data_IF_211844424411
#
_entry.id   IF_211844424411
#
_cell.length_a   1.000
_cell.length_b   1.000
_cell.length_c   1.000
_cell.angle_alpha   90.00
_cell.angle_beta   90.00
_cell.angle_gamma   90.00
#
_symmetry.space_group_name_H-M   'P 1'
#
loop_
_entity.id
_entity.type
_entity.pdbx_description
1 polymer ?
#
# COMPACT_ATOMS: atom_id res chain seq x y z
N UNK A 1 -7.53 11.32 15.12
CA UNK A 1 -6.26 11.81 14.36
C UNK A 1 -5.78 12.54 14.50
N UNK A 2 -5.51 13.54 13.62
CA UNK A 2 -4.96 14.95 13.52
C UNK A 2 -3.53 15.00 13.91
N UNK A 3 -3.09 15.72 14.23
CA UNK A 3 -1.33 16.10 14.45
C UNK A 3 -0.39 15.37 15.84
N UNK A 4 -1.12 14.43 16.49
CA UNK A 4 -0.94 14.17 16.81
C UNK A 4 0.13 12.24 16.71
N UNK A 5 0.76 11.76 17.62
CA UNK A 5 1.58 10.53 17.16
C UNK A 5 0.77 9.40 17.26
N UNK A 6 0.35 8.36 17.12
CA UNK A 6 0.33 7.06 17.23
C UNK A 6 1.07 6.06 17.45
N UNK A 7 1.14 5.81 19.02
CA UNK A 7 2.00 4.41 19.38
C UNK A 7 1.52 3.44 19.14
N UNK A 8 1.78 1.86 19.41
CA UNK A 8 1.35 0.69 19.78
C UNK A 8 0.32 0.85 20.64
N UNK A 9 0.32 1.55 21.81
CA UNK A 9 -0.40 1.65 22.85
C UNK A 9 -1.70 2.45 22.37
N UNK A 10 -1.70 3.14 21.63
CA UNK A 10 -2.83 4.04 21.17
C UNK A 10 -4.00 3.16 20.64
N UNK A 11 -5.16 3.68 21.28
CA UNK A 11 -6.64 2.78 20.69
C UNK A 11 -6.77 2.80 19.24
N UNK A 12 -7.09 1.65 19.33
CA UNK A 12 -7.89 1.50 17.96
C UNK A 12 -9.22 2.19 17.20
N UNK A 13 -9.05 3.07 16.45
CA UNK A 13 -10.46 3.41 15.79
C UNK A 13 -10.25 3.25 14.36
N UNK A 14 -10.83 1.93 14.10
CA UNK A 14 -10.92 1.40 12.54
C UNK A 14 -12.19 1.96 12.08
N UNK A 15 -11.86 3.05 10.84
CA UNK A 15 -13.03 3.42 10.10
C UNK A 15 -14.09 2.87 8.94
N UNK A 16 -12.87 1.98 8.72
CA UNK A 16 -13.16 1.35 7.49
C UNK A 16 -13.69 -0.56 7.73
N UNK A 17 -14.13 -1.30 7.12
CA UNK A 17 -14.50 -2.97 7.50
C UNK A 17 -13.09 -3.70 7.42
N UNK A 18 -11.96 -2.91 6.29
CA UNK A 18 -10.94 -3.75 6.08
C UNK A 18 -9.88 -3.65 7.50
N UNK A 19 -9.73 -1.98 8.06
CA UNK A 19 -9.30 -1.71 9.23
C UNK A 19 -10.13 -2.37 10.37
N UNK A 20 -11.35 -2.82 10.52
CA UNK A 20 -11.97 -3.80 11.92
C UNK A 20 -11.25 -5.09 11.42
N UNK A 21 -11.01 -5.43 10.44
CA UNK A 21 -10.77 -6.71 10.25
C UNK A 21 -9.08 -7.24 10.94
N UNK A 22 -8.34 -6.26 10.12
CA UNK A 22 -6.96 -6.26 10.61
C UNK A 22 -6.93 -6.06 12.15
N UNK A 23 -7.56 -5.09 13.11
CA UNK A 23 -8.37 -4.95 14.54
C UNK A 23 -8.51 -6.18 14.71
N UNK A 24 -9.13 -6.77 14.39
CA UNK A 24 -9.98 -7.96 15.00
C UNK A 24 -8.94 -9.29 15.26
N UNK A 25 -8.09 -9.50 14.03
CA UNK A 25 -6.97 -10.37 13.66
C UNK A 25 -5.96 -10.23 14.96
N UNK A 26 -5.73 -9.06 14.88
CA UNK A 26 -4.50 -9.02 16.04
C UNK A 26 -5.16 -9.19 17.50
N UNK A 27 -6.52 -8.81 18.10
CA UNK A 27 -7.37 -9.14 18.73
C UNK A 27 -7.40 -10.67 19.38
N UNK A 28 -8.03 -11.23 18.01
CA UNK A 28 -8.34 -12.94 18.58
C UNK A 28 -7.28 -13.62 18.46
N UNK A 29 -5.84 -12.97 17.26
CA UNK A 29 -4.53 -13.74 17.59
C UNK A 29 -3.38 -13.46 18.70
N UNK A 30 -3.77 -12.76 19.83
CA UNK A 30 -2.85 -12.39 20.92
C UNK A 30 -3.35 -13.51 22.21
N UNK A 31 -4.73 -13.77 22.04
CA UNK A 31 -5.74 -15.12 23.09
C UNK A 31 -4.93 -16.21 22.70
N UNK A 32 -4.71 -16.45 21.15
CA UNK A 32 -3.90 -17.58 21.05
C UNK A 32 -2.45 -17.64 21.48
N UNK A 33 -1.61 -16.67 22.23
CA UNK A 33 -0.23 -16.91 22.43
C UNK A 33 0.04 -17.51 23.45
N UNK A 34 0.74 -18.51 23.27
CA UNK A 34 1.23 -19.56 24.44
C UNK A 34 2.97 -19.80 24.34
N UNK A 35 2.96 -20.83 25.03
CA UNK A 35 4.56 -21.15 24.96
C UNK A 35 4.83 -22.13 23.64
N UNK A 36 4.05 -22.31 23.02
CA UNK A 36 4.30 -23.49 21.66
C UNK A 36 3.68 -21.94 20.20
N UNK A 37 2.90 -20.90 20.64
CA UNK A 37 2.53 -19.83 19.84
C UNK A 37 2.90 -18.48 19.85
N UNK A 38 3.95 -17.99 19.14
CA UNK A 38 4.66 -16.47 19.73
C UNK A 38 3.83 -15.93 18.28
N UNK A 39 2.85 -15.38 18.52
CA UNK A 39 2.65 -13.93 17.52
C UNK A 39 3.05 -12.99 17.72
N UNK A 40 3.82 -11.90 16.23
CA UNK A 40 3.90 -10.47 16.33
C UNK A 40 4.05 -9.95 15.18
N UNK A 41 2.95 -8.55 15.60
CA UNK A 41 1.93 -7.71 14.87
C UNK A 41 2.74 -7.00 14.63
N UNK A 42 3.68 -7.02 13.14
CA UNK A 42 3.91 -5.82 12.38
C UNK A 42 2.74 -4.71 11.74
N UNK A 43 2.37 -3.36 12.00
CA UNK A 43 1.39 -2.69 11.95
C UNK A 43 2.42 -1.63 10.75
N UNK A 44 2.59 -2.06 10.06
CA UNK A 44 3.23 -1.40 8.65
C UNK A 44 2.03 -0.42 8.19
N UNK A 45 2.85 1.00 8.22
CA UNK A 45 2.81 1.92 7.54
C UNK A 45 2.49 2.34 6.03
N UNK A 46 1.84 2.64 5.22
CA UNK A 46 1.57 2.89 3.75
C UNK A 46 2.90 2.20 3.19
N UNK A 47 2.24 0.93 2.52
CA UNK A 47 3.39 0.59 1.50
C UNK A 47 3.55 1.48 0.37
N UNK A 48 4.96 1.13 0.11
CA UNK A 48 5.25 1.87 -1.57
C UNK A 48 6.15 0.93 -1.59
N UNK A 49 6.95 1.28 -3.37
CA UNK A 49 8.00 0.99 -3.96
C UNK A 49 7.60 -0.29 -4.95
N UNK A 50 8.71 -0.45 -5.64
CA UNK A 50 8.51 -1.49 -7.22
C UNK A 50 8.47 -3.02 -6.63
N UNK A 51 7.66 -3.60 -6.69
CA UNK A 51 7.66 -4.97 -6.09
C UNK A 51 6.68 -5.89 -7.43
N UNK A 52 6.52 -7.05 -7.28
CA UNK A 52 6.13 -8.47 -8.42
C UNK A 52 4.86 -7.89 -8.45
N UNK A 53 4.04 -7.72 -7.03
CA UNK A 53 2.67 -7.45 -7.79
C UNK A 53 2.57 -5.50 -6.84
N UNK A 54 3.05 -4.46 -7.75
CA UNK A 54 2.92 -2.95 -7.69
C UNK A 54 1.42 -2.88 -7.64
N UNK A 55 0.98 -1.96 -6.83
CA UNK A 55 -0.63 -1.58 -6.39
C UNK A 55 -0.31 0.40 -6.14
N UNK A 56 -1.11 0.54 -7.42
CA UNK A 56 -1.47 2.16 -7.83
C UNK A 56 -2.18 2.71 -6.66
N UNK A 57 -3.08 1.76 -5.86
CA UNK A 57 -4.12 2.60 -5.02
C UNK A 57 -3.27 3.00 -3.53
N UNK A 58 -1.68 2.49 -4.02
CA UNK A 58 -0.87 3.51 -2.91
C UNK A 58 -0.42 4.95 -2.86
N UNK A 59 -0.58 5.76 -2.04
CA UNK A 59 -0.12 7.30 -2.43
C UNK A 59 0.71 7.44 -3.27
N UNK A 60 2.28 6.96 -2.82
CA UNK A 60 3.31 7.55 -3.53
C UNK A 60 3.48 6.68 -4.69
N UNK A 61 3.22 5.18 -5.05
CA UNK A 61 3.22 4.66 -6.17
C UNK A 61 2.29 5.50 -7.58
N UNK A 62 0.46 6.04 -6.69
CA UNK A 62 -0.05 6.58 -7.32
C UNK A 62 -0.19 7.76 -7.68
N UNK A 63 0.83 8.71 -7.15
CA UNK A 63 0.94 10.15 -7.46
C UNK A 63 2.28 9.92 -8.60
N UNK A 64 3.36 9.16 -8.88
CA UNK A 64 4.39 9.20 -9.37
C UNK A 64 4.07 8.33 -10.53
N UNK A 65 2.88 7.48 -10.29
CA UNK A 65 2.15 7.13 -11.59
C UNK A 65 1.36 8.09 -12.75
N UNK A 66 0.43 9.08 -11.23
CA UNK A 66 0.15 9.84 -12.25
C UNK A 66 0.93 10.68 -13.08
N UNK A 67 2.02 11.53 -12.29
CA UNK A 67 2.84 12.19 -12.85
C UNK A 67 3.60 11.65 -14.26
N UNK A 68 4.30 10.48 -14.06
CA UNK A 68 4.88 9.63 -15.22
C UNK A 68 3.73 9.47 -16.60
N UNK A 69 2.46 9.54 -16.42
CA UNK A 69 1.75 9.18 -17.68
C UNK A 69 0.90 9.96 -18.22
N UNK A 70 0.68 11.52 -17.04
CA UNK A 70 -0.16 12.49 -17.77
C UNK A 70 0.71 13.88 -17.70
N UNK A 71 1.95 13.77 -17.03
CA UNK A 71 2.65 15.18 -16.68
C UNK A 71 2.14 15.60 -15.40
N UNK A 72 0.99 15.14 -14.67
CA UNK A 72 0.44 15.76 -13.49
C UNK A 72 0.42 15.52 -12.28
N UNK A 73 0.72 15.73 -11.09
CA UNK A 73 0.53 14.74 -10.12
C UNK A 73 -0.44 15.20 -9.60
N UNK A 74 -1.38 14.54 -9.04
CA UNK A 74 -2.97 14.39 -9.42
C UNK A 74 -3.69 14.26 -7.87
N UNK A 75 -3.73 15.04 -6.82
CA UNK A 75 -3.99 14.90 -5.60
C UNK A 75 -5.50 14.94 -5.30
N UNK A 76 -6.32 14.34 -4.76
CA UNK A 76 -7.50 14.11 -4.61
C UNK A 76 -8.18 15.07 -3.13
N UNK A 77 -6.98 15.06 -2.34
CA UNK A 77 -7.70 15.61 -1.09
C UNK A 77 -6.94 17.14 -1.28
N UNK A 78 -7.53 17.68 -0.06
CA UNK A 78 -6.64 19.39 0.07
C UNK A 78 -5.11 19.26 0.38
N UNK A 79 -4.64 17.70 0.39
CA UNK A 79 -2.90 18.20 0.37
C UNK A 79 -2.75 17.58 1.87
N UNK A 80 -3.34 18.53 3.19
CA UNK A 80 -3.05 18.57 4.40
C UNK A 80 -3.33 17.16 5.32
N UNK A 81 -3.84 15.80 4.58
CA UNK A 81 -3.80 14.33 5.66
C UNK A 81 -2.42 14.23 5.65
N UNK A 82 -2.32 13.41 6.61
CA UNK A 82 -0.58 12.75 7.23
C UNK A 82 -1.15 11.33 6.83
N UNK A 83 -0.05 11.03 5.92
CA UNK A 83 0.34 9.11 5.54
C UNK A 83 1.55 9.04 6.05
N UNK A 84 2.25 7.93 7.02
CA UNK A 84 3.49 7.25 7.01
C UNK A 84 3.38 6.33 5.99
N UNK A 85 4.18 6.83 6.04
CA UNK A 85 4.69 5.35 4.54
C UNK A 85 5.76 4.78 5.04
N UNK A 86 6.10 3.33 4.04
CA UNK A 86 7.28 2.58 4.39
C UNK A 86 7.45 1.82 2.95
N UNK A 87 8.53 1.67 2.63
CA UNK A 87 9.31 1.04 1.62
C UNK A 87 9.34 -0.63 1.57
N UNK A 88 8.90 -1.09 0.69
CA UNK A 88 8.32 -2.80 0.94
C UNK A 88 9.37 -3.56 1.16
N UNK A 89 11.11 -3.03 0.86
CA UNK A 89 11.70 -3.45 0.96
C UNK A 89 12.70 -3.39 2.68
N UNK A 90 11.74 -2.05 3.38
CA UNK A 90 12.08 -2.07 4.50
C UNK A 90 11.34 -2.93 5.38
N UNK A 91 9.68 -3.00 5.08
CA UNK A 91 9.19 -3.96 5.34
C UNK A 91 9.36 -4.97 5.31
N UNK A 92 10.34 -5.79 4.47
CA UNK A 92 10.37 -7.21 4.54
C UNK A 92 11.53 -7.58 4.89
N UNK A 93 12.60 -6.32 5.68
CA UNK A 93 13.58 -6.16 6.40
C UNK A 93 13.24 -6.75 7.65
N UNK A 94 12.00 -5.46 8.13
CA UNK A 94 11.69 -5.81 9.75
C UNK A 94 11.00 -7.29 9.71
N UNK A 95 10.29 -7.74 9.37
CA UNK A 95 10.14 -9.39 8.93
C UNK A 95 11.46 -9.95 9.63
N UNK A 96 12.67 -9.84 8.61
CA UNK A 96 13.87 -10.61 9.11
C UNK A 96 14.31 -10.27 10.46
N UNK A 97 14.51 -9.36 10.96
CA UNK A 97 14.76 -8.66 11.83
C UNK A 97 13.87 -9.77 13.38
N UNK A 98 12.75 -9.63 12.86
CA UNK A 98 11.41 -10.48 13.68
C UNK A 98 11.93 -11.70 14.12
N UNK A 99 12.04 -12.24 12.73
CA UNK A 99 12.04 -13.43 12.85
C UNK A 99 13.11 -14.68 13.21
N UNK A 100 14.85 -13.17 13.19
CA UNK A 100 15.90 -13.76 13.95
C UNK A 100 15.99 -13.20 15.37
N UNK A 101 15.17 -12.20 15.78
CA UNK A 101 14.95 -11.57 17.26
C UNK A 101 14.94 -12.91 18.48
N UNK A 102 15.66 -12.59 19.20
CA UNK A 102 14.71 -13.72 20.34
C UNK A 102 13.00 -13.35 20.98
N UNK A 103 12.89 -14.98 21.53
CA UNK A 103 11.64 -14.95 21.13
C UNK A 103 10.96 -13.93 22.22
N UNK A 104 11.62 -13.79 23.50
CA UNK A 104 11.03 -13.31 24.51
C UNK A 104 10.96 -11.62 24.24
N UNK A 105 11.74 -11.42 23.36
CA UNK A 105 11.30 -9.51 22.93
C UNK A 105 10.15 -9.40 22.06
N UNK A 106 9.85 -10.41 21.19
CA UNK A 106 8.95 -10.36 20.06
C UNK A 106 7.91 -11.33 20.16
N UNK A 107 7.83 -12.04 21.20
CA UNK A 107 6.37 -12.55 21.71
C UNK A 107 5.38 -11.83 22.05
N UNK A 108 4.29 -12.08 21.28
CA UNK A 108 2.95 -11.33 21.50
C UNK A 108 3.12 -9.59 21.43
N UNK A 109 4.28 -9.21 21.01
CA UNK A 109 4.16 -8.02 20.85
C UNK A 109 4.17 -7.25 19.27
N UNK A 110 3.19 -5.96 19.20
CA UNK A 110 3.20 -5.16 18.16
C UNK A 110 3.95 -4.22 17.85
N UNK A 111 4.48 -4.31 16.92
CA UNK A 111 5.48 -2.93 16.40
C UNK A 111 4.59 -2.03 15.29
N UNK A 112 4.51 -0.80 15.62
CA UNK A 112 4.38 0.15 14.33
C UNK A 112 5.89 0.24 13.22
N UNK A 113 5.76 -0.20 12.30
CA UNK A 113 6.87 -0.16 11.18
C UNK A 113 6.84 0.81 9.99
N UNK A 114 8.15 1.41 10.18
CA UNK A 114 8.38 2.50 9.59
C UNK A 114 9.28 4.02 10.31
N UNK A 115 9.57 4.77 9.55
CA UNK A 115 10.34 5.63 10.39
C UNK A 115 9.19 7.34 10.43
N UNK A 116 10.26 7.03 11.73
CA UNK A 116 9.44 8.98 12.35
C UNK A 116 9.57 10.03 11.04
N UNK A 117 10.58 10.20 10.77
CA UNK A 117 10.58 10.61 9.13
C UNK A 117 9.83 10.99 8.77
N UNK A 118 9.30 9.60 7.94
CA UNK A 118 8.85 9.28 6.72
C UNK A 118 7.21 9.56 6.72
N UNK A 119 6.33 10.19 7.72
CA UNK A 119 5.04 10.78 8.10
C UNK A 119 5.38 12.53 6.92
N UNK A 120 4.45 12.40 6.46
CA UNK A 120 4.01 13.16 5.33
C UNK A 120 3.01 13.39 5.21
N UNK A 121 2.76 14.87 5.13
CA UNK A 121 1.36 15.11 3.89
C UNK A 121 1.05 15.03 2.90
N UNK A 122 -0.05 14.91 2.14
CA UNK A 122 0.11 14.35 0.80
C UNK A 122 0.68 15.38 -0.05
N UNK A 123 0.28 16.68 0.47
CA UNK A 123 1.09 18.12 -0.35
C UNK A 123 2.68 17.51 -0.40
N UNK A 124 3.34 17.30 0.57
CA UNK A 124 5.15 17.16 0.82
C UNK A 124 5.21 16.20 -0.59
N UNK A 125 4.55 14.77 -0.07
CA UNK A 125 4.91 13.61 -1.10
C UNK A 125 4.76 14.10 -2.67
N UNK A 126 3.71 15.52 -2.88
CA UNK A 126 3.58 15.70 -3.84
C UNK A 126 4.31 16.29 -4.80
N UNK A 127 4.73 17.28 -3.91
CA UNK A 127 6.38 18.33 -4.12
C UNK A 127 7.79 17.36 -4.28
N UNK A 128 7.76 16.27 -3.71
CA UNK A 128 8.83 15.60 -4.10
C UNK A 128 8.53 14.83 -5.41
N UNK A 129 7.32 14.40 -5.98
CA UNK A 129 7.14 13.54 -7.40
C UNK A 129 7.23 14.84 -8.23
N UNK A 130 6.66 16.24 -8.04
CA UNK A 130 7.02 17.13 -9.14
C UNK A 130 8.52 17.23 -9.33
N UNK A 131 9.21 17.18 -8.42
CA UNK A 131 11.06 17.17 -8.21
C UNK A 131 11.54 16.16 -8.66
N UNK A 132 11.14 14.72 -8.82
CA UNK A 132 11.08 13.93 -9.48
C UNK A 132 11.41 13.44 -10.39
N UNK A 133 9.91 13.90 -11.14
CA UNK A 133 9.65 13.62 -12.75
C UNK A 133 9.14 14.93 -13.55
N UNK A 134 10.47 14.64 -14.44
CA UNK A 134 10.37 16.14 -14.77
C UNK A 134 8.98 16.79 -15.52
N UNK A 135 9.44 17.82 -16.16
CA UNK A 135 7.66 18.26 -16.68
C UNK A 135 6.96 18.37 -16.56
N UNK A 136 6.38 17.88 -14.83
CA UNK A 136 5.03 17.68 -14.62
C UNK A 136 4.64 18.96 -13.43
N UNK A 137 3.53 19.13 -12.77
CA UNK A 137 2.86 20.14 -12.56
C UNK A 137 1.78 19.66 -11.42
N UNK A 138 1.38 19.87 -10.15
CA UNK A 138 0.61 19.26 -8.84
C UNK A 138 -0.61 19.47 -9.46
N UNK A 139 -1.98 19.16 -9.15
CA UNK A 139 -3.40 19.68 -9.92
C UNK A 139 -4.32 18.62 -8.66
N UNK A 140 -5.33 19.64 -8.14
CA UNK A 140 -5.73 18.98 -7.04
C UNK A 140 -7.12 18.60 -7.88
N UNK A 141 -7.61 18.06 -7.27
CA UNK A 141 -9.23 17.08 -7.64
C UNK A 141 -10.25 18.68 -7.42
N UNK A 142 -10.97 19.07 -8.24
CA UNK A 142 -11.91 19.85 -8.14
C UNK A 142 -12.79 19.87 -6.52
N UNK A 143 -13.15 18.75 -5.87
CA UNK A 143 -13.98 18.76 -5.46
C UNK A 143 -12.88 18.21 -3.73
N UNK A 144 -11.77 18.62 -3.89
CA UNK A 144 -10.59 18.45 -3.09
C UNK A 144 -11.02 18.71 -1.74
N UNK A 145 -11.06 17.50 -0.59
CA UNK A 145 -11.57 18.17 0.77
C UNK A 145 -10.71 17.33 1.49
N UNK A 146 -10.85 17.21 3.12
CA UNK A 146 -9.91 16.78 3.89
C UNK A 146 -10.13 14.95 3.75
N UNK A 147 -9.19 14.10 4.05
CA UNK A 147 -9.34 12.83 3.88
C UNK A 147 -9.39 12.63 5.19
N UNK A 148 -10.58 11.92 5.69
CA UNK A 148 -11.41 11.83 7.42
C UNK A 148 -9.79 10.51 7.80
N UNK A 149 -8.84 10.02 7.32
CA UNK A 149 -7.67 9.02 7.26
C UNK A 149 -6.58 9.88 7.74
N UNK A 150 -6.14 11.09 8.65
CA UNK A 150 -5.04 11.36 8.93
C UNK A 150 -4.21 11.01 10.03
N UNK A 151 -3.38 10.40 10.38
CA UNK A 151 -2.66 9.94 11.48
C UNK A 151 -0.77 10.24 11.46
N UNK A 152 -0.26 10.57 12.27
CA UNK A 152 0.94 10.03 12.03
C UNK A 152 1.36 8.83 13.18
N UNK A 153 2.42 8.03 12.46
CA UNK A 153 2.96 6.85 13.78
C UNK A 153 4.27 7.53 14.40
N UNK A 154 4.17 6.76 15.90
CA UNK A 154 5.85 7.03 15.92
C UNK A 154 5.96 5.33 15.56
N UNK A 155 7.03 5.29 15.06
CA UNK A 155 7.98 3.84 14.95
C UNK A 155 9.35 3.38 16.08
N UNK A 156 9.25 4.53 16.79
CA UNK A 156 10.27 4.32 17.77
C UNK A 156 10.75 2.67 18.48
N UNK A 157 9.59 2.06 18.84
CA UNK A 157 9.64 0.62 19.70
C UNK A 157 10.06 0.03 18.65
N UNK A 158 10.21 -0.38 17.27
CA UNK A 158 10.68 -1.66 16.77
C UNK A 158 12.26 -0.81 16.52
N UNK A 159 12.64 0.00 16.31
CA UNK A 159 13.96 0.86 16.39
C UNK A 159 14.61 0.48 17.41
N UNK A 160 14.55 0.92 18.52
CA UNK A 160 14.56 0.44 19.82
C UNK A 160 15.05 -0.92 20.41
N UNK A 161 14.05 -1.71 19.90
CA UNK A 161 13.79 -3.46 20.44
C UNK A 161 13.99 -4.05 19.41
N UNK A 162 14.15 -3.95 18.07
CA UNK A 162 14.80 -4.31 16.86
C UNK A 162 16.34 -3.46 16.27
N UNK A 163 17.39 -3.72 17.19
CA UNK A 163 18.25 -3.21 16.81
C UNK A 163 19.28 -3.41 15.14
N UNK A 164 18.56 -4.90 14.88
CA UNK A 164 19.27 -5.19 13.24
C UNK A 164 18.12 -4.08 12.43
N UNK A 165 17.06 -4.02 12.61
CA UNK A 165 16.26 -3.37 11.97
C UNK A 165 16.62 -1.93 11.63
N UNK A 166 16.92 -1.45 10.23
CA UNK A 166 17.75 -0.29 9.84
C UNK A 166 17.19 0.17 8.43
N UNK A 167 15.78 0.76 8.67
CA UNK A 167 15.07 0.93 7.31
C UNK A 167 15.96 2.22 6.59
N UNK A 168 16.10 2.40 5.16
CA UNK A 168 17.11 2.83 4.30
C UNK A 168 16.17 3.43 3.14
N UNK A 169 15.16 3.54 2.89
CA UNK A 169 14.40 4.10 2.41
C UNK A 169 13.96 5.52 2.78
N UNK A 170 13.17 6.48 2.10
CA UNK A 170 12.61 7.37 1.82
C UNK A 170 11.92 7.79 1.05
N UNK A 171 10.46 8.53 1.01
CA UNK A 171 9.85 9.13 -0.33
C UNK A 171 10.51 9.11 -1.45
N UNK A 172 11.67 10.35 -1.43
CA UNK A 172 12.76 10.57 -2.75
C UNK A 172 13.35 9.94 -2.72
N UNK A 173 14.16 8.83 -2.74
CA UNK A 173 14.26 7.66 -3.02
C UNK A 173 13.31 6.66 -3.65
N UNK A 174 12.04 6.40 -2.87
CA UNK A 174 11.58 5.68 -3.66
C UNK A 174 10.51 6.02 -4.75
N UNK A 175 10.26 7.41 -4.66
CA UNK A 175 10.09 8.27 -5.88
C UNK A 175 10.51 7.91 -7.24
N UNK A 176 11.94 8.08 -7.07
CA UNK A 176 13.30 8.18 -8.21
C UNK A 176 13.00 6.72 -8.47
N UNK A 177 12.92 5.50 -7.82
CA UNK A 177 12.97 4.08 -8.39
C UNK A 177 11.51 3.92 -8.55
N UNK A 178 10.42 4.06 -8.35
CA UNK A 178 8.89 4.42 -9.36
C UNK A 178 9.05 4.89 -10.93
N UNK A 179 9.64 6.08 -10.62
CA UNK A 179 10.24 6.47 -11.99
C UNK A 179 10.91 5.71 -12.89
N UNK A 180 12.32 5.54 -12.74
CA UNK A 180 12.94 4.88 -13.52
C UNK A 180 12.16 3.09 -13.56
N UNK A 181 11.46 2.63 -12.91
CA UNK A 181 10.39 1.57 -12.96
C UNK A 181 10.17 1.80 -14.60
N UNK A 182 8.72 2.78 -14.46
CA UNK A 182 7.89 2.92 -15.20
C UNK A 182 8.36 3.07 -16.29
N UNK A 183 9.62 4.08 -16.10
CA UNK A 183 10.23 4.32 -17.77
C UNK A 183 10.62 2.92 -18.25
N UNK A 184 11.21 1.98 -17.60
CA UNK A 184 11.50 0.78 -17.86
C UNK A 184 10.92 0.26 -18.72
N UNK A 185 9.38 -0.11 -17.96
CA UNK A 185 8.38 -0.82 -18.52
C UNK A 185 7.57 -0.13 -19.46
N UNK A 186 7.65 1.07 -19.55
CA UNK A 186 6.01 2.04 -20.75
C UNK A 186 5.26 2.01 -20.40
N UNK A 187 4.85 2.58 -19.01
CA UNK A 187 3.65 2.42 -18.27
C UNK A 187 3.46 3.12 -18.91
N UNK A 188 1.41 2.70 -19.32
CA UNK A 188 0.92 3.33 -19.99
C UNK A 188 -0.33 4.21 -19.15
N UNK A 189 -1.01 5.16 -19.36
CA UNK A 189 -2.41 5.51 -18.58
C UNK A 189 -3.55 4.45 -18.47
N UNK A 190 -2.99 3.89 -19.62
CA UNK A 190 -5.08 3.04 -19.91
C UNK A 190 -4.38 1.51 -19.03
N UNK A 191 -2.45 1.08 -19.19
CA UNK A 191 -2.31 0.27 -17.75
C UNK A 191 -2.55 0.52 -16.37
N UNK A 192 -2.13 1.92 -16.28
CA UNK A 192 -2.34 2.28 -14.91
C UNK A 192 -3.63 2.48 -14.13
N UNK A 193 -4.91 2.70 -14.73
CA UNK A 193 -6.23 2.59 -14.63
C UNK A 193 -6.57 1.41 -15.19
N UNK A 194 -5.99 0.27 -15.63
CA UNK A 194 -6.64 -0.62 -16.48
C UNK A 194 -6.59 -1.55 -15.28
N UNK A 195 -7.27 -3.42 -15.65
CA UNK A 195 -7.77 -4.34 -14.62
C UNK A 195 -6.25 -4.53 -14.58
N UNK A 196 -5.40 -4.87 -14.82
CA UNK A 196 -3.96 -5.59 -14.52
C UNK A 196 -3.13 -5.29 -13.23
N UNK A 197 -3.53 -3.74 -12.81
CA UNK A 197 -3.30 -3.21 -11.27
C UNK A 197 -4.29 -2.74 -10.60
N UNK A 198 -5.62 -2.56 -11.09
CA UNK A 198 -6.61 -2.79 -10.26
C UNK A 198 -7.82 -3.85 -10.03
N UNK A 199 -7.53 -4.25 -8.54
CA UNK A 199 -7.68 -5.66 -8.17
C UNK A 199 -9.52 -5.68 -8.91
N UNK A 200 -10.26 -4.36 -8.42
CA UNK A 200 -12.26 -4.81 -8.73
C UNK A 200 -12.11 -5.11 -9.95
N UNK A 201 -11.56 -4.38 -10.94
CA UNK A 201 -11.69 -4.49 -12.51
C UNK A 201 -11.32 -5.49 -13.07
N UNK A 202 -10.06 -5.83 -12.00
CA UNK A 202 -10.13 -7.13 -12.73
C UNK A 202 -10.24 -8.75 -11.91
N UNK A 203 -11.31 -8.52 -11.18
CA UNK A 203 -12.07 -9.81 -10.70
C UNK A 203 -13.07 -9.68 -12.03
N UNK A 204 -14.13 -8.45 -11.97
CA UNK A 204 -15.35 -7.74 -12.90
C UNK A 204 -14.73 -8.52 -14.45
N UNK A 205 -13.45 -8.42 -14.64
CA UNK A 205 -12.96 -8.67 -16.34
C UNK A 205 -13.03 -10.10 -15.87
N UNK A 206 -12.64 -11.08 -15.39
CA UNK A 206 -12.57 -12.39 -15.03
C UNK A 206 -14.09 -13.26 -14.71
N UNK A 207 -14.57 -12.74 -14.14
CA UNK A 207 -16.17 -12.90 -13.95
C UNK A 207 -16.84 -12.65 -14.98
N UNK A 208 -16.68 -11.63 -16.19
CA UNK A 208 -17.10 -11.03 -17.68
C UNK A 208 -16.78 -11.86 -18.28
N UNK A 209 -15.80 -12.68 -18.52
CA UNK A 209 -14.80 -13.49 -19.64
C UNK A 209 -15.51 -14.62 -18.94
N UNK A 210 -16.19 -15.02 -18.09
CA UNK A 210 -16.24 -16.49 -17.66
C UNK A 210 -15.27 -17.11 -17.08
N UNK A 211 -13.84 -16.66 -16.35
CA UNK A 211 -12.53 -17.36 -16.24
C UNK A 211 -13.03 -17.91 -14.39
N UNK A 212 -13.80 -16.98 -13.81
CA UNK A 212 -14.58 -17.25 -12.39
C UNK A 212 -16.12 -17.12 -11.97
N UNK A 213 -16.29 -18.13 -12.09
CA UNK A 213 -17.97 -18.28 -11.63
C UNK A 213 -18.55 -16.74 -10.48
N UNK A 214 -19.88 -17.13 -9.90
CA UNK A 214 -20.41 -15.91 -9.62
C UNK A 214 -19.93 -15.97 -7.56
N UNK A 215 -19.36 -17.40 -7.76
CA UNK A 215 -18.86 -17.71 -6.02
C UNK A 215 -17.59 -17.19 -6.26
N UNK A 216 -16.72 -16.88 -7.29
CA UNK A 216 -15.21 -16.06 -6.80
C UNK A 216 -14.36 -17.68 -7.20
N UNK A 217 -14.43 -18.47 -7.83
CA UNK A 217 -14.16 -19.84 -8.11
C UNK A 217 -13.55 -20.38 -9.32
N UNK A 218 -12.20 -20.25 -9.76
CA UNK A 218 -11.97 -20.72 -11.07
C UNK A 218 -12.65 -21.68 -11.90
N UNK A 219 -12.97 -21.39 -13.32
CA UNK A 219 -13.24 -22.65 -13.80
C UNK A 219 -12.32 -23.01 -14.33
N UNK A 220 -12.82 -24.33 -14.39
CA UNK A 220 -11.47 -25.85 -15.14
C UNK A 220 -11.90 -25.25 -16.32
N UNK A 221 -12.72 -25.10 -17.07
CA UNK A 221 -13.45 -25.29 -18.46
C UNK A 221 -13.24 -23.84 -18.89
N UNK A 222 -12.76 -23.44 -20.06
CA UNK A 222 -12.95 -21.71 -20.16
C UNK A 222 -14.76 -22.07 -21.25
N UNK A 223 -15.32 -20.96 -21.18
CA UNK A 223 -16.54 -20.84 -22.01
C UNK A 223 -15.99 -21.24 -23.43
N UNK A 224 -16.55 -22.45 -24.20
CA UNK A 224 -15.72 -22.23 -25.69
C UNK A 224 -16.61 -21.38 -26.10
N UNK A 225 -15.67 -19.89 -27.22
CA UNK A 225 -16.35 -19.40 -27.87
C UNK A 225 -17.63 -19.92 -28.72
N UNK A 226 -18.70 -18.54 -28.90
CA UNK A 226 -19.91 -19.25 -29.99
C UNK A 226 -19.21 -19.45 -30.77
N UNK A 227 -19.79 -21.06 -31.21
CA UNK A 227 -19.42 -20.98 -32.82
C UNK A 227 -20.09 -19.79 -33.88
N UNK A 228 -19.23 -19.25 -34.38
CA UNK A 228 -19.97 -18.38 -35.60
C UNK A 228 -20.84 -19.38 -36.45
N UNK A 229 -21.81 -19.29 -36.01
CA UNK A 229 -22.70 -19.73 -37.89
C UNK A 229 -22.54 -19.46 -39.05
N UNK A 230 -21.50 -19.92 -39.74
CA UNK A 230 -21.75 -19.22 -41.07
C UNK A 230 -22.92 -19.63 -41.51
N UNK A 231 -23.16 -18.25 -41.88
CA UNK A 231 -24.71 -17.96 -43.01
C UNK A 231 -24.39 -18.46 -44.28
N UNK A 232 -24.88 -19.68 -44.83
CA UNK A 232 -24.67 -20.82 -45.85
C UNK A 232 -25.98 -18.98 -46.79
N UNK A 233 -25.07 -18.65 -47.47
CA UNK A 233 -25.70 -17.85 -48.83
C UNK A 233 -26.43 -19.13 -49.88
#
# INVERSE_FOLDING_TARGET
GGDDWLTEESSFNPVTPYGISKVRVEQDVTQLADDNFSPTFLRNATAYGVSPRLRFDLVLNNLVAWAFTTGQVYIKSDGTPWRPIVHIEDISQAFIAVLEAPREVVHNQAFNVGRNEDNYRIRELAEIVKETVPGCEIEYAKDAGPDKRCYRVDCSKIIHTLPEFKPQWNARRGAQELYQAYQTVGLTLEEFEGPRYQRIAHIKQLLSTGRLDQTLRWRTQLPTSPKIQAMSV
#
